data_IF_666204610054
#
_entry.id   IF_666204610054
#
_cell.length_a   1.000
_cell.length_b   1.000
_cell.length_c   1.000
_cell.angle_alpha   90.00
_cell.angle_beta   90.00
_cell.angle_gamma   90.00
#
_symmetry.space_group_name_H-M   'P 1'
#
loop_
_entity.id
_entity.type
_entity.pdbx_description
1 polymer ?
#
# COMPACT_ATOMS: atom_id res chain seq x y z
N UNK A 1 -1.98 1.61 -23.89
CA UNK A 1 -1.89 2.71 -22.72
C UNK A 1 -2.50 2.73 -22.40
N UNK A 2 -3.35 1.67 -21.18
CA UNK A 2 -4.14 1.88 -20.14
C UNK A 2 -3.45 1.06 -18.96
N UNK A 3 -2.86 0.26 -18.83
CA UNK A 3 -2.34 -0.61 -17.39
C UNK A 3 -1.15 0.30 -16.68
N UNK A 4 -0.44 1.12 -17.25
CA UNK A 4 0.80 2.18 -16.56
C UNK A 4 -0.22 2.98 -15.74
N UNK A 5 -1.42 3.57 -15.90
CA UNK A 5 -1.58 4.84 -15.44
C UNK A 5 -2.12 4.21 -14.13
N UNK A 6 -2.94 3.07 -14.58
CA UNK A 6 -3.72 2.35 -13.30
C UNK A 6 -2.39 2.12 -11.91
N UNK A 7 -1.28 1.43 -12.66
CA UNK A 7 0.01 0.68 -11.67
C UNK A 7 0.53 2.21 -10.90
N UNK A 8 0.44 2.84 -11.46
CA UNK A 8 0.82 4.21 -11.06
C UNK A 8 0.13 5.06 -10.26
N UNK A 9 -0.83 4.79 -10.03
CA UNK A 9 -2.32 5.30 -8.84
C UNK A 9 -2.52 4.23 -7.97
N UNK A 10 -2.30 3.33 -7.81
CA UNK A 10 -1.84 2.05 -6.77
C UNK A 10 -0.55 2.20 -6.61
N UNK A 11 0.22 2.70 -7.03
CA UNK A 11 1.43 2.76 -6.77
C UNK A 11 1.67 3.72 -5.50
N UNK A 12 0.90 5.38 -6.36
CA UNK A 12 0.92 6.67 -5.20
C UNK A 12 0.02 6.11 -3.75
N UNK A 13 -0.78 5.46 -3.86
CA UNK A 13 -1.66 4.89 -3.00
C UNK A 13 -0.93 3.97 -1.65
N UNK A 14 -0.57 3.21 -2.18
CA UNK A 14 0.92 2.31 -1.72
C UNK A 14 1.47 2.88 -0.96
N UNK A 15 2.40 4.19 -1.87
CA UNK A 15 3.54 5.08 -1.03
C UNK A 15 3.17 6.05 0.02
N UNK A 16 1.89 6.07 0.01
CA UNK A 16 1.00 7.17 0.77
C UNK A 16 0.56 6.32 2.22
N UNK A 17 0.44 4.85 1.96
CA UNK A 17 0.16 3.82 2.96
C UNK A 17 1.25 3.08 3.63
N UNK A 18 2.62 3.31 2.92
CA UNK A 18 3.58 3.00 3.79
C UNK A 18 4.17 3.98 4.47
N UNK A 19 4.13 5.48 3.79
CA UNK A 19 4.27 6.32 4.90
C UNK A 19 3.41 6.71 5.84
N UNK A 20 2.39 6.48 6.07
CA UNK A 20 1.56 6.49 7.18
C UNK A 20 1.87 5.21 8.30
N UNK A 21 2.44 4.03 7.59
CA UNK A 21 2.81 2.99 8.31
C UNK A 21 4.07 2.92 9.25
N UNK A 22 5.34 3.74 8.42
CA UNK A 22 6.45 4.53 9.31
C UNK A 22 6.26 5.50 10.14
N UNK A 23 5.35 6.56 9.63
CA UNK A 23 5.32 7.90 10.61
C UNK A 23 4.43 7.17 12.17
N UNK A 24 3.37 6.00 11.95
CA UNK A 24 2.42 5.47 12.75
C UNK A 24 3.79 4.84 13.40
N UNK A 25 4.40 3.68 13.13
CA UNK A 25 5.33 3.05 14.02
C UNK A 25 6.60 3.95 14.42
N UNK A 26 7.37 4.93 14.09
CA UNK A 26 7.97 6.06 14.87
C UNK A 26 7.31 6.28 15.90
N UNK A 27 6.16 6.45 16.26
CA UNK A 27 5.41 7.12 17.36
C UNK A 27 5.57 5.99 18.80
N UNK A 28 6.02 6.32 19.44
CA UNK A 28 5.75 5.09 21.02
C UNK A 28 4.62 4.37 21.55
N UNK A 29 3.17 5.51 20.74
CA UNK A 29 1.61 5.18 20.71
C UNK A 29 1.43 4.51 19.54
N UNK A 30 2.02 3.91 18.84
CA UNK A 30 1.66 3.16 17.77
C UNK A 30 0.33 2.08 17.54
N UNK A 31 -0.60 2.48 17.22
CA UNK A 31 -1.75 1.93 17.22
C UNK A 31 -1.66 0.09 17.05
N UNK A 32 -0.89 -0.15 17.39
CA UNK A 32 -0.53 -1.72 16.04
C UNK A 32 -1.56 -2.53 15.98
N UNK A 33 -3.26 -2.11 15.98
CA UNK A 33 -4.44 -2.88 15.26
C UNK A 33 -4.71 -2.09 13.89
N UNK A 34 -3.98 -0.39 14.10
CA UNK A 34 -3.85 0.32 13.26
C UNK A 34 -3.01 0.49 11.60
N UNK A 35 -1.61 0.08 12.95
CA UNK A 35 -0.37 -0.56 11.73
C UNK A 35 -0.81 -2.24 11.32
N UNK A 36 -1.42 -3.19 11.52
CA UNK A 36 -1.91 -4.28 11.05
C UNK A 36 -2.86 -3.96 10.08
N UNK A 37 -4.02 -2.93 10.70
CA UNK A 37 -5.14 -2.64 9.50
C UNK A 37 -3.87 -2.15 7.81
N UNK A 38 -3.48 -1.03 8.55
CA UNK A 38 -2.67 -0.60 7.31
C UNK A 38 -1.47 -1.50 6.66
N UNK A 39 -0.84 -2.62 7.19
CA UNK A 39 0.05 -4.03 6.55
C UNK A 39 -1.09 -4.56 5.74
N UNK A 40 -1.82 -4.76 6.29
CA UNK A 40 -2.80 -5.58 5.55
C UNK A 40 -3.56 -4.84 3.80
N UNK A 41 -3.89 -3.49 4.31
CA UNK A 41 -4.25 -2.85 2.88
C UNK A 41 -3.10 -2.94 1.71
N UNK A 42 -1.94 -2.70 2.04
CA UNK A 42 -0.71 -2.96 2.07
C UNK A 42 -0.49 -3.78 1.42
N UNK A 43 -0.37 -5.06 1.82
CA UNK A 43 -0.68 -6.10 0.78
C UNK A 43 -1.48 -6.32 -0.52
N UNK A 44 -2.61 -6.27 0.03
CA UNK A 44 -3.63 -6.05 -1.08
C UNK A 44 -3.48 -5.42 -1.92
N UNK A 45 -2.87 -4.25 -1.73
CA UNK A 45 -2.92 -3.17 -3.05
C UNK A 45 -1.13 -3.92 -4.10
N UNK A 46 -0.63 -4.62 -3.03
CA UNK A 46 0.56 -5.25 -3.87
C UNK A 46 -0.40 -6.65 -4.77
N UNK A 47 -0.86 -7.00 -3.82
CA UNK A 47 -1.56 -8.03 -4.44
C UNK A 47 -2.30 -8.00 -5.88
N UNK A 48 -2.83 -6.98 -5.78
CA UNK A 48 -3.90 -5.93 -7.37
C UNK A 48 -3.10 -5.56 -8.39
N UNK A 49 -1.65 -4.79 -7.80
CA UNK A 49 -0.61 -4.47 -8.33
C UNK A 49 0.27 -5.94 -9.27
N UNK A 50 0.28 -6.88 -8.32
CA UNK A 50 1.02 -7.60 -9.25
C UNK A 50 0.33 -8.72 -9.97
N UNK A 51 -1.43 -8.73 -9.62
CA UNK A 51 -1.81 -9.31 -10.47
C UNK A 51 -1.85 -8.46 -11.73
N UNK A 52 -2.31 -7.29 -11.75
CA UNK A 52 -2.45 -6.75 -13.28
C UNK A 52 -1.17 -6.54 -13.70
N UNK A 53 0.24 -6.69 -13.22
CA UNK A 53 0.96 -7.00 -14.07
C UNK A 53 1.35 -7.81 -14.53
N UNK A 54 0.70 -9.02 -14.25
CA UNK A 54 0.80 -10.80 -14.50
C UNK A 54 -0.50 -10.46 -15.79
N UNK A 55 -1.26 -9.72 -15.36
CA UNK A 55 -2.75 -10.03 -16.23
C UNK A 55 -2.36 -8.83 -17.70
N UNK A 56 -0.89 -8.01 -17.68
CA UNK A 56 -1.12 -7.47 -18.71
C UNK A 56 0.16 -7.61 -19.51
#
# INVERSE_FOLDING_TARGET
MTTEGHVESLERRHRELDRKIEDEMSHPSHDDLYVAALKRKKLEIKDELTRMLSEA
#
